data_IF_953503112110
#
_entry.id   IF_953503112110
#
_cell.length_a   1.000
_cell.length_b   1.000
_cell.length_c   1.000
_cell.angle_alpha   90.00
_cell.angle_beta   90.00
_cell.angle_gamma   90.00
#
_symmetry.space_group_name_H-M   'P 1'
#
loop_
_entity.id
_entity.type
_entity.pdbx_description
1 polymer ?
#
# COMPACT_ATOMS: atom_id res chain seq x y z
N UNK A 1 46.29 47.32 54.31
CA UNK A 1 45.85 45.94 54.29
C UNK A 1 46.26 45.61 52.51
N UNK A 2 47.04 45.54 51.43
CA UNK A 2 47.39 45.35 50.07
C UNK A 2 45.98 43.85 49.57
N UNK A 3 45.63 44.45 48.93
CA UNK A 3 44.54 43.36 48.14
C UNK A 3 44.45 43.59 47.03
N UNK A 4 45.91 43.52 46.33
CA UNK A 4 45.87 43.52 44.46
C UNK A 4 45.14 42.53 44.58
N UNK A 5 44.94 42.36 42.92
CA UNK A 5 44.76 41.23 41.58
C UNK A 5 43.27 41.57 41.18
N UNK A 6 42.76 41.43 40.13
CA UNK A 6 43.48 41.16 38.52
C UNK A 6 42.77 41.33 37.65
N UNK A 7 42.30 41.54 36.87
CA UNK A 7 41.69 41.95 35.59
C UNK A 7 42.15 40.61 34.73
N UNK A 8 41.05 39.80 34.57
CA UNK A 8 40.41 38.68 34.09
C UNK A 8 39.97 38.84 33.15
N UNK A 9 39.88 39.07 31.62
CA UNK A 9 39.61 39.27 30.14
C UNK A 9 39.05 37.59 29.97
N UNK A 10 37.94 37.24 30.08
CA UNK A 10 37.44 35.35 29.34
C UNK A 10 36.77 36.16 28.53
N UNK A 11 37.66 35.96 27.84
CA UNK A 11 36.99 35.43 25.72
C UNK A 11 35.84 35.11 25.88
N UNK A 12 34.53 35.27 24.94
CA UNK A 12 33.38 35.03 24.17
C UNK A 12 34.01 33.72 23.38
N UNK A 13 32.57 32.81 23.60
CA UNK A 13 33.04 31.12 23.09
C UNK A 13 30.98 31.69 22.52
N UNK A 14 31.14 32.28 21.17
CA UNK A 14 29.54 32.04 20.48
C UNK A 14 29.92 30.92 19.95
N UNK A 15 29.08 29.83 20.92
CA UNK A 15 28.32 28.65 20.45
C UNK A 15 27.40 29.02 19.47
N UNK A 16 27.68 29.36 18.39
CA UNK A 16 26.30 28.92 17.03
C UNK A 16 25.63 27.52 17.49
N UNK A 17 24.49 27.66 17.84
CA UNK A 17 23.82 26.03 17.93
C UNK A 17 22.99 26.14 16.90
N UNK A 18 23.94 25.43 15.35
CA UNK A 18 22.71 25.47 13.95
C UNK A 18 22.34 24.14 14.68
N UNK A 19 20.54 24.79 14.68
CA UNK A 19 19.90 23.27 14.97
C UNK A 19 19.69 22.81 13.25
N UNK A 20 20.15 21.62 13.22
CA UNK A 20 20.06 20.91 11.80
C UNK A 20 18.21 20.58 12.01
N UNK A 21 17.30 21.43 11.72
CA UNK A 21 16.29 21.20 11.24
C UNK A 21 15.96 19.61 10.34
N UNK A 22 16.01 19.00 10.71
CA UNK A 22 15.90 17.39 10.12
C UNK A 22 14.82 17.24 9.55
N UNK A 23 14.71 18.29 8.25
CA UNK A 23 12.74 18.09 7.22
C UNK A 23 12.62 16.60 7.03
N UNK A 24 12.23 15.82 7.92
CA UNK A 24 11.49 14.84 7.47
C UNK A 24 10.26 15.25 6.49
N UNK A 25 10.65 14.91 5.53
CA UNK A 25 9.29 14.97 4.39
C UNK A 25 8.73 13.53 4.64
N UNK A 26 7.71 13.93 5.59
CA UNK A 26 6.98 12.57 5.43
C UNK A 26 6.69 12.18 3.96
N UNK A 27 7.40 11.54 3.52
CA UNK A 27 6.97 10.80 2.19
C UNK A 27 5.92 10.08 2.28
N UNK A 28 4.63 10.33 1.56
CA UNK A 28 3.19 10.13 1.93
C UNK A 28 3.92 8.10 1.95
N UNK A 29 3.19 8.04 3.07
CA UNK A 29 3.53 6.10 2.93
C UNK A 29 2.62 5.42 1.77
N UNK A 30 3.26 5.46 1.08
CA UNK A 30 2.78 4.51 -0.31
C UNK A 30 2.08 3.09 -0.03
N UNK A 31 0.75 3.03 0.03
CA UNK A 31 -0.11 2.10 0.31
C UNK A 31 -1.00 1.66 -0.87
N UNK A 32 -1.20 -0.01 -0.80
CA UNK A 32 -2.16 -0.33 -2.17
C UNK A 32 -2.68 -1.52 -1.56
N UNK A 33 -4.04 -1.37 -0.95
CA UNK A 33 -4.72 -2.58 -0.32
C UNK A 33 -5.51 -2.85 -1.77
N UNK A 34 -5.31 -4.24 -2.12
CA UNK A 34 -5.56 -5.09 -2.72
C UNK A 34 -7.07 -5.86 -2.86
N UNK A 35 -8.01 -5.40 -2.59
CA UNK A 35 -9.05 -6.38 -2.58
C UNK A 35 -10.02 -7.37 -3.78
N UNK A 36 -9.95 -8.42 -3.06
CA UNK A 36 -10.79 -9.68 -3.79
C UNK A 36 -11.77 -9.77 -3.28
N UNK A 37 -13.01 -9.33 -3.70
CA UNK A 37 -14.26 -10.28 -3.32
C UNK A 37 -14.76 -11.20 -4.38
N UNK A 38 -15.48 -12.18 -3.43
CA UNK A 38 -15.65 -13.34 -4.21
C UNK A 38 -17.22 -13.90 -3.68
N UNK A 39 -18.39 -14.51 -4.21
CA UNK A 39 -19.23 -15.11 -3.42
C UNK A 39 -19.10 -16.36 -2.55
N UNK A 40 -20.21 -16.67 -2.11
CA UNK A 40 -20.05 -18.03 -1.40
C UNK A 40 -19.46 -19.53 -2.76
N UNK A 41 -20.34 -19.19 -4.29
CA UNK A 41 -20.39 -19.75 -4.62
C UNK A 41 -19.67 -19.11 -6.03
N UNK A 42 -18.34 -19.95 -6.45
CA UNK A 42 -17.27 -19.54 -6.95
C UNK A 42 -16.92 -20.52 -7.67
N UNK A 43 -17.19 -19.79 -9.01
CA UNK A 43 -16.61 -20.38 -10.41
C UNK A 43 -15.65 -20.20 -10.51
N UNK A 44 -14.77 -21.06 -11.52
CA UNK A 44 -13.55 -21.71 -11.46
C UNK A 44 -12.75 -20.26 -12.46
N UNK A 45 -13.29 -19.02 -12.91
CA UNK A 45 -12.20 -18.15 -12.97
C UNK A 45 -12.35 -17.42 -11.98
N UNK A 46 -13.50 -17.30 -11.02
CA UNK A 46 -13.11 -16.80 -9.55
C UNK A 46 -11.57 -17.07 -8.96
N UNK A 47 -11.84 -18.44 -8.70
CA UNK A 47 -10.74 -19.30 -8.32
C UNK A 47 -9.64 -18.88 -8.92
N UNK A 48 -9.55 -19.07 -10.37
CA UNK A 48 -8.07 -18.63 -11.29
C UNK A 48 -7.68 -16.95 -11.19
N UNK A 49 -8.45 -16.18 -10.27
CA UNK A 49 -8.58 -14.71 -9.90
C UNK A 49 -7.55 -14.69 -8.78
N UNK A 50 -8.12 -15.25 -7.84
CA UNK A 50 -7.66 -15.35 -6.36
C UNK A 50 -6.02 -16.36 -6.70
N UNK A 51 -5.92 -17.26 -7.13
CA UNK A 51 -4.48 -17.68 -7.10
C UNK A 51 -4.04 -17.41 -7.79
N UNK A 52 -3.95 -16.78 -9.00
CA UNK A 52 -3.06 -15.63 -9.58
C UNK A 52 -2.58 -14.42 -9.03
N UNK A 53 -3.64 -14.04 -8.20
CA UNK A 53 -3.43 -12.39 -7.60
C UNK A 53 -2.26 -12.73 -6.43
N UNK A 54 -2.63 -13.67 -5.98
CA UNK A 54 -1.74 -14.29 -4.64
C UNK A 54 -0.31 -14.91 -4.80
N UNK A 55 -0.52 -15.62 -6.23
CA UNK A 55 1.03 -16.08 -6.71
C UNK A 55 1.34 -14.89 -7.35
N UNK A 56 0.83 -13.51 -8.05
CA UNK A 56 2.26 -12.51 -8.14
C UNK A 56 2.62 -11.89 -7.16
N UNK A 57 1.64 -11.25 -6.04
CA UNK A 57 1.59 -10.73 -5.17
C UNK A 57 2.84 -11.25 -4.24
N UNK A 58 2.94 -12.65 -4.25
CA UNK A 58 3.92 -13.57 -3.53
C UNK A 58 5.74 -13.80 -3.69
N UNK A 59 5.48 -13.89 -5.42
CA UNK A 59 6.29 -13.53 -6.20
C UNK A 59 6.83 -12.68 -6.35
N UNK A 60 6.39 -11.35 -6.18
CA UNK A 60 6.69 -9.75 -7.62
C UNK A 60 6.51 -8.84 -6.05
N UNK A 61 6.13 -8.66 -4.93
CA UNK A 61 5.98 -7.97 -4.35
C UNK A 61 5.79 -8.21 -2.91
N UNK A 62 6.88 -9.23 -2.49
CA UNK A 62 6.98 -9.87 -1.67
C UNK A 62 7.06 -8.60 -0.74
N UNK A 63 8.47 -8.05 -0.71
CA UNK A 63 8.98 -7.29 0.12
C UNK A 63 8.06 -6.17 0.44
N UNK A 64 7.09 -5.60 -0.38
CA UNK A 64 6.03 -4.71 0.02
C UNK A 64 5.32 -5.53 0.58
N UNK A 65 4.29 -6.53 0.51
CA UNK A 65 3.56 -6.99 1.39
C UNK A 65 4.14 -7.08 2.79
N UNK A 66 5.75 -7.62 3.45
CA UNK A 66 6.20 -8.02 4.39
C UNK A 66 5.84 -6.28 4.91
N UNK A 67 6.51 -4.96 4.13
CA UNK A 67 6.82 -3.94 4.77
C UNK A 67 4.85 -2.93 5.16
N UNK A 68 3.88 -4.08 4.35
CA UNK A 68 2.57 -3.66 5.15
C UNK A 68 2.64 -2.33 3.83
N UNK A 69 3.19 -2.01 2.53
CA UNK A 69 2.96 -1.72 1.92
C UNK A 69 1.89 -2.04 0.45
N UNK A 70 1.63 -3.33 0.22
CA UNK A 70 0.47 -4.21 -0.07
C UNK A 70 -0.18 -4.64 0.60
N UNK A 71 -1.65 -4.96 1.34
CA UNK A 71 -2.61 -5.41 1.64
C UNK A 71 -3.43 -6.27 1.06
N UNK A 72 -3.18 -7.93 0.50
CA UNK A 72 -4.09 -8.34 -0.13
C UNK A 72 -5.04 -9.09 1.18
N UNK A 73 -6.44 -8.65 0.62
CA UNK A 73 -7.81 -8.81 1.76
C UNK A 73 -8.63 -9.93 0.75
N UNK A 74 -9.08 -11.04 0.76
CA UNK A 74 -9.64 -12.20 -0.06
C UNK A 74 -11.32 -11.75 0.65
N UNK A 75 -12.22 -11.27 0.22
CA UNK A 75 -13.63 -11.43 0.99
C UNK A 75 -14.61 -11.70 0.63
N UNK A 76 -15.65 -12.55 1.04
CA UNK A 76 -16.76 -13.01 1.09
C UNK A 76 -17.98 -11.66 1.14
N UNK A 77 -18.03 -11.08 -0.22
CA UNK A 77 -19.30 -10.22 -0.42
C UNK A 77 -20.92 -10.19 0.54
N UNK A 78 -20.80 -11.96 0.40
CA UNK A 78 -22.26 -12.14 0.94
C UNK A 78 -22.28 -12.41 2.78
N UNK A 79 -21.04 -12.03 3.29
CA UNK A 79 -20.46 -12.42 4.57
C UNK A 79 -21.02 -11.11 5.74
N UNK A 80 -21.70 -10.67 6.25
CA UNK A 80 -22.21 -9.64 6.86
C UNK A 80 -20.85 -8.95 7.41
N UNK A 81 -20.11 -9.41 8.21
CA UNK A 81 -18.96 -8.81 8.29
C UNK A 81 -18.14 -7.92 7.45
N UNK A 82 -17.88 -8.27 6.16
CA UNK A 82 -17.73 -7.28 4.85
C UNK A 82 -18.53 -6.45 4.15
N UNK A 83 -19.57 -6.21 5.38
CA UNK A 83 -20.91 -5.20 4.43
C UNK A 83 -20.38 -3.60 4.64
N UNK A 84 -19.35 -3.53 5.32
CA UNK A 84 -19.26 -1.64 5.30
C UNK A 84 -18.19 -1.67 3.95
N UNK A 85 -17.47 -2.17 3.78
CA UNK A 85 -16.83 -2.59 2.64
C UNK A 85 -17.26 -3.13 1.08
N UNK A 86 -18.22 -4.10 1.02
CA UNK A 86 -19.19 -4.25 0.24
C UNK A 86 -19.88 -2.86 -0.53
N UNK A 87 -20.66 -2.24 1.00
CA UNK A 87 -21.19 -1.23 0.76
C UNK A 87 -20.27 0.04 0.08
N UNK A 88 -19.25 0.58 0.03
CA UNK A 88 -18.00 1.50 -0.16
C UNK A 88 -17.34 1.15 -1.20
N UNK A 89 -17.38 0.26 -2.14
CA UNK A 89 -16.93 -0.41 -3.06
C UNK A 89 -18.36 -0.94 -3.84
N UNK A 90 -19.64 -0.87 -3.86
CA UNK A 90 -20.65 -1.15 -4.74
C UNK A 90 -20.48 -2.58 -4.52
N UNK A 91 -19.92 -3.73 -4.21
CA UNK A 91 -19.70 -4.85 -4.84
C UNK A 91 -21.21 -5.60 -4.96
N UNK A 92 -21.49 -5.83 -6.25
CA UNK A 92 -22.74 -6.74 -6.48
C UNK A 92 -22.18 -8.11 -6.69
N UNK A 93 -20.74 -8.17 -7.24
CA UNK A 93 -20.23 -9.83 -7.43
C UNK A 93 -18.79 -10.18 -7.20
N UNK A 94 -18.52 -10.85 -7.52
CA UNK A 94 -17.04 -11.31 -7.38
C UNK A 94 -16.20 -10.08 -8.44
N UNK A 95 -14.61 -9.33 -7.36
CA UNK A 95 -14.41 -8.08 -7.60
C UNK A 95 -13.11 -8.08 -7.73
N UNK A 96 -12.02 -7.49 -8.63
CA UNK A 96 -10.75 -7.27 -7.77
C UNK A 96 -10.56 -5.73 -8.55
N UNK A 97 -10.05 -4.75 -6.73
CA UNK A 97 -9.80 -3.61 -7.15
C UNK A 97 -8.58 -3.44 -6.22
N UNK A 98 -7.96 -1.99 -6.88
CA UNK A 98 -6.81 -1.84 -6.32
C UNK A 98 -7.24 -0.47 -5.52
N UNK A 99 -7.14 0.22 -4.23
CA UNK A 99 -7.20 1.54 -3.58
C UNK A 99 -5.80 1.60 -3.32
N UNK A 100 -5.48 3.17 -3.47
CA UNK A 100 -4.37 3.45 -3.20
C UNK A 100 -4.34 4.27 -1.73
N UNK A 101 -3.79 4.72 -1.19
CA UNK A 101 -4.01 5.46 0.48
C UNK A 101 -4.50 6.72 0.00
N UNK A 102 -5.02 7.60 -0.85
CA UNK A 102 -6.31 8.91 -0.98
C UNK A 102 -7.08 8.17 -1.08
N UNK A 103 -7.56 7.04 -1.02
CA UNK A 103 -8.60 6.09 -1.78
C UNK A 103 -8.87 6.38 -2.84
N UNK A 104 -8.26 6.32 -4.11
CA UNK A 104 -8.19 6.49 -5.83
C UNK A 104 -8.61 4.34 -5.76
N UNK A 105 -9.81 4.32 -6.22
CA UNK A 105 -10.49 2.68 -6.52
C UNK A 105 -9.73 2.73 -8.01
N UNK A 106 -9.05 1.67 -8.46
CA UNK A 106 -9.06 0.82 -9.91
C UNK A 106 -9.76 -0.47 -10.10
N UNK A 107 -10.76 -0.41 -10.42
CA UNK A 107 -12.05 -1.23 -10.72
C UNK A 107 -10.92 -2.23 -12.06
N UNK A 108 -10.31 -3.62 -11.65
CA UNK A 108 -9.78 -4.67 -12.50
C UNK A 108 -10.23 -5.42 -12.96
N UNK A 109 -12.01 -5.96 -12.67
CA UNK A 109 -12.76 -6.73 -12.27
C UNK A 109 -13.04 -7.87 -14.00
N UNK A 110 -13.09 -7.07 -15.06
CA UNK A 110 -13.31 -6.81 -16.37
C UNK A 110 -12.14 -7.41 -16.98
N UNK A 111 -10.91 -7.05 -16.96
CA UNK A 111 -10.01 -7.45 -16.78
C UNK A 111 -9.10 -8.75 -16.43
N UNK A 112 -10.02 -8.87 -14.75
CA UNK A 112 -9.39 -10.26 -14.22
C UNK A 112 -10.03 -11.24 -14.73
N UNK A 113 -11.15 -11.11 -15.43
CA UNK A 113 -11.93 -12.25 -15.54
C UNK A 113 -12.17 -12.39 -17.02
N UNK A 114 -11.40 -11.60 -17.83
CA UNK A 114 -10.86 -12.35 -19.46
C UNK A 114 -9.95 -12.91 -19.22
N UNK A 115 -8.62 -12.78 -18.60
CA UNK A 115 -7.28 -13.02 -18.38
C UNK A 115 -7.41 -14.16 -17.61
N UNK A 116 -7.93 -13.84 -15.99
CA UNK A 116 -7.20 -14.88 -15.23
C UNK A 116 -6.95 -16.07 -15.38
N UNK A 117 -8.23 -17.00 -16.11
CA UNK A 117 -8.16 -18.01 -16.22
C UNK A 117 -7.17 -18.80 -17.61
N UNK A 118 -7.70 -17.73 -18.69
CA UNK A 118 -7.30 -17.73 -19.96
C UNK A 118 -6.09 -17.86 -20.60
N UNK A 119 -5.38 -17.01 -19.89
CA UNK A 119 -4.21 -16.14 -20.15
C UNK A 119 -3.43 -15.62 -18.87
N UNK A 120 -2.85 -16.38 -17.79
CA UNK A 120 -2.42 -16.18 -16.53
C UNK A 120 -1.39 -15.48 -16.51
N UNK A 121 -0.38 -15.49 -17.70
CA UNK A 121 0.62 -14.45 -17.50
C UNK A 121 0.54 -13.11 -18.06
N UNK A 122 -0.49 -12.88 -19.17
CA UNK A 122 -1.31 -11.42 -19.28
C UNK A 122 -2.08 -11.06 -17.92
N UNK A 123 -3.10 -11.81 -17.36
CA UNK A 123 -3.17 -11.24 -16.02
C UNK A 123 -2.48 -10.96 -15.03
N UNK A 124 -2.01 -11.40 -14.95
CA UNK A 124 0.02 -10.68 -14.10
C UNK A 124 0.96 -10.17 -14.34
N UNK A 125 1.29 -9.95 -15.64
CA UNK A 125 1.25 -8.58 -16.17
C UNK A 125 0.74 -7.22 -16.27
N UNK A 126 -0.49 -7.18 -16.52
CA UNK A 126 -1.50 -6.25 -16.29
C UNK A 126 -1.90 -5.56 -14.50
N UNK A 127 -1.79 -7.09 -14.41
CA UNK A 127 -1.88 -6.51 -12.46
C UNK A 127 -0.94 -6.05 -11.92
N UNK A 128 0.74 -6.62 -12.16
CA UNK A 128 1.82 -6.00 -11.83
C UNK A 128 1.94 -4.46 -12.18
N UNK A 129 1.52 -4.33 -13.74
CA UNK A 129 1.29 -3.05 -13.88
C UNK A 129 0.89 -1.81 -13.74
N UNK A 130 -0.31 -2.04 -13.14
CA UNK A 130 -1.36 -1.04 -12.70
C UNK A 130 -1.10 -1.06 -10.82
N UNK A 131 -0.69 -1.78 -9.96
CA UNK A 131 0.25 -2.39 -8.93
C UNK A 131 1.41 -0.39 -8.55
N UNK A 132 2.34 -0.86 -9.39
CA UNK A 132 3.61 -0.55 -9.85
C UNK A 132 3.30 1.46 -10.19
N UNK A 133 1.82 1.54 -10.56
CA UNK A 133 1.51 2.54 -10.95
C UNK A 133 1.01 3.51 -9.83
N UNK A 134 0.28 3.16 -9.01
CA UNK A 134 0.13 3.46 -7.71
C UNK A 134 1.50 3.24 -6.41
N UNK A 135 2.14 2.58 -6.70
CA UNK A 135 3.67 3.05 -6.07
C UNK A 135 4.96 3.77 -6.51
N UNK A 136 4.43 4.45 -7.85
CA UNK A 136 4.87 5.57 -7.94
C UNK A 136 5.02 6.74 -7.68
#
# INVERSE_FOLDING_TARGET
MRKLLLFILTVTAAISFTAVQGQTETKALKKVDVYYFHGNHRCPTCNAIEKETKALLDSTFKAQMTAGVIKLSVLNHEDKKNETLVKKYEIWGSSLLLVDAKGKTINLTEMAFANARNDAPEFKRKLKAEINKLLK
#
